data_IF_075852290062
#
_entry.id   IF_075852290062
#
_cell.length_a   1.000
_cell.length_b   1.000
_cell.length_c   1.000
_cell.angle_alpha   90.00
_cell.angle_beta   90.00
_cell.angle_gamma   90.00
#
_symmetry.space_group_name_H-M   'P 1'
#
loop_
_entity.id
_entity.type
_entity.pdbx_description
1 polymer ?
#
# COMPACT_ATOMS: atom_id res chain seq x y z
N UNK A 1 -7.04 22.78 18.99
CA UNK A 1 -5.94 21.66 18.52
C UNK A 1 -6.26 20.43 19.40
N UNK A 2 -6.34 19.24 18.59
CA UNK A 2 -6.18 17.88 19.70
C UNK A 2 -5.16 17.95 20.25
N UNK A 3 -4.97 17.28 21.72
CA UNK A 3 -4.50 17.27 22.48
C UNK A 3 -4.78 16.51 24.11
N UNK A 4 -4.24 16.39 24.87
CA UNK A 4 -4.80 15.60 26.31
C UNK A 4 -4.49 16.95 27.30
N UNK A 5 -6.21 17.06 27.58
CA UNK A 5 -6.05 18.55 28.02
C UNK A 5 -6.21 18.29 29.66
N UNK A 6 -5.34 19.36 30.15
CA UNK A 6 -4.56 19.58 31.72
C UNK A 6 -5.60 19.13 32.64
N UNK A 7 -7.05 19.17 32.69
CA UNK A 7 -8.10 18.55 33.33
C UNK A 7 -8.30 17.10 33.67
N UNK A 8 -7.46 16.50 32.73
CA UNK A 8 -8.03 14.95 32.43
C UNK A 8 -6.92 14.49 33.46
N UNK A 9 -5.50 14.98 33.74
CA UNK A 9 -4.29 14.37 34.40
C UNK A 9 -5.21 13.89 35.85
N UNK A 10 -5.93 14.04 36.38
CA UNK A 10 -6.16 14.08 37.79
C UNK A 10 -6.79 12.46 37.19
N UNK A 11 -7.36 12.07 36.52
CA UNK A 11 -8.64 11.35 36.58
C UNK A 11 -7.39 10.17 35.57
N UNK A 12 -6.64 10.61 34.85
CA UNK A 12 -5.53 9.70 34.06
C UNK A 12 -4.91 9.36 35.00
N UNK A 13 -4.24 9.88 35.53
CA UNK A 13 -3.26 8.98 36.95
C UNK A 13 -3.63 8.42 37.77
N UNK A 14 -5.34 8.70 37.95
CA UNK A 14 -5.69 8.06 39.42
C UNK A 14 -5.10 8.90 40.28
N UNK A 15 -5.28 9.84 40.41
CA UNK A 15 -5.41 11.01 41.79
C UNK A 15 -6.47 10.89 42.74
N UNK A 16 -7.01 9.65 43.15
CA UNK A 16 -8.44 9.15 43.81
C UNK A 16 -7.76 9.66 45.03
N UNK A 17 -8.71 10.10 46.36
CA UNK A 17 -8.92 10.51 47.22
C UNK A 17 -9.88 9.93 48.06
N UNK A 18 -9.84 9.46 49.06
CA UNK A 18 -10.51 8.63 49.97
C UNK A 18 -11.23 9.58 50.81
N UNK A 19 -12.80 9.28 50.90
CA UNK A 19 -13.54 9.88 51.45
C UNK A 19 -14.16 8.98 52.14
N UNK A 20 -14.32 8.48 53.51
CA UNK A 20 -14.50 7.55 54.25
C UNK A 20 -14.40 6.09 52.96
N UNK A 21 -15.53 5.63 52.82
CA UNK A 21 -15.32 4.34 51.85
C UNK A 21 -15.63 4.54 50.56
N UNK A 22 -15.55 5.62 49.80
CA UNK A 22 -15.77 6.02 48.58
C UNK A 22 -14.28 6.71 47.87
N UNK A 23 -14.39 7.01 46.67
CA UNK A 23 -12.94 7.37 46.10
C UNK A 23 -13.90 9.12 45.45
N UNK A 24 -13.01 10.05 45.75
CA UNK A 24 -13.23 10.96 44.61
C UNK A 24 -11.96 11.70 44.10
N UNK A 25 -12.34 12.43 42.82
CA UNK A 25 -11.34 12.67 42.50
C UNK A 25 -11.04 14.07 41.93
N UNK A 26 -10.47 15.16 41.84
CA UNK A 26 -10.55 16.59 41.30
C UNK A 26 -10.41 16.35 39.99
N UNK A 27 -11.73 17.63 39.29
CA UNK A 27 -11.22 17.75 38.07
C UNK A 27 -12.12 19.66 37.79
N UNK A 28 -10.75 19.83 37.39
CA UNK A 28 -10.80 21.71 37.35
C UNK A 28 -11.25 21.81 39.10
N UNK A 29 -12.34 22.41 39.26
CA UNK A 29 -12.75 22.89 40.55
C UNK A 29 -13.40 22.58 41.31
N UNK A 30 -14.03 20.99 41.28
CA UNK A 30 -15.11 20.25 41.16
C UNK A 30 -14.17 19.20 42.00
N UNK A 31 -14.50 18.64 43.01
CA UNK A 31 -14.82 17.19 43.67
C UNK A 31 -15.78 16.40 43.58
N UNK A 32 -15.78 15.33 42.71
CA UNK A 32 -16.85 14.55 41.86
C UNK A 32 -16.53 12.96 42.37
N UNK A 33 -17.54 12.26 43.11
CA UNK A 33 -17.34 10.79 43.23
C UNK A 33 -16.75 10.09 42.01
N UNK A 34 -15.69 9.08 42.62
CA UNK A 34 -15.21 8.35 41.30
C UNK A 34 -15.93 7.12 41.70
N UNK A 35 -16.67 6.77 40.17
CA UNK A 35 -17.31 5.19 39.89
C UNK A 35 -15.91 4.20 39.92
N UNK A 36 -16.16 2.84 40.24
CA UNK A 36 -14.88 1.73 39.88
C UNK A 36 -14.98 1.73 38.67
N UNK A 37 -16.67 1.19 38.14
CA UNK A 37 -16.86 0.83 36.50
C UNK A 37 -16.29 2.00 35.40
N UNK A 38 -16.02 3.13 35.87
CA UNK A 38 -16.03 3.79 34.78
C UNK A 38 -14.92 3.71 33.86
N UNK A 39 -14.93 3.46 32.49
CA UNK A 39 -14.29 3.55 31.63
C UNK A 39 -13.72 5.06 30.40
N UNK A 40 -13.06 5.54 29.98
CA UNK A 40 -12.62 6.53 29.18
C UNK A 40 -11.94 5.99 28.23
N UNK A 41 -12.51 6.62 26.90
CA UNK A 41 -11.97 6.22 25.48
C UNK A 41 -11.52 7.29 25.13
N UNK A 42 -10.91 7.88 24.36
CA UNK A 42 -10.13 9.10 23.96
C UNK A 42 -10.27 8.79 22.36
N UNK A 43 -10.68 9.34 21.48
CA UNK A 43 -10.49 9.18 19.81
C UNK A 43 -9.83 10.33 19.32
N UNK A 44 -8.99 10.51 17.78
CA UNK A 44 -8.68 11.14 17.33
C UNK A 44 -8.43 11.26 16.07
N UNK A 45 -8.73 12.38 14.78
CA UNK A 45 -8.97 11.72 13.60
C UNK A 45 -7.33 12.38 12.89
N UNK A 46 -6.77 12.95 13.91
CA UNK A 46 -5.17 13.25 13.51
C UNK A 46 -4.33 12.29 13.51
N UNK A 47 -3.59 11.89 12.79
CA UNK A 47 -2.70 10.53 12.85
C UNK A 47 -1.50 10.98 13.73
N UNK A 48 -0.92 12.09 13.90
CA UNK A 48 -0.12 12.13 14.59
C UNK A 48 -0.22 13.18 15.67
N UNK A 49 -1.75 13.33 16.62
CA UNK A 49 -1.53 14.57 17.95
C UNK A 49 -0.15 14.90 18.39
N UNK A 50 0.30 15.97 18.76
CA UNK A 50 0.95 15.77 19.97
C UNK A 50 0.30 15.70 21.12
N UNK A 51 1.33 15.01 21.95
CA UNK A 51 1.11 14.19 23.01
C UNK A 51 2.50 14.75 23.88
N UNK A 52 2.02 15.35 24.94
CA UNK A 52 3.81 15.34 26.07
C UNK A 52 3.99 14.33 26.59
N UNK A 53 5.26 14.36 27.20
CA UNK A 53 5.79 12.91 27.41
C UNK A 53 5.10 12.43 29.13
N UNK A 54 4.62 13.75 29.69
CA UNK A 54 3.66 13.45 30.69
C UNK A 54 2.82 12.84 30.70
N UNK A 55 1.72 13.35 29.65
CA UNK A 55 0.23 12.42 29.29
C UNK A 55 0.96 10.96 28.71
N UNK A 56 1.84 11.01 28.04
CA UNK A 56 2.16 9.50 27.40
C UNK A 56 2.93 8.65 28.41
N UNK A 57 3.19 8.44 29.60
CA UNK A 57 3.52 8.19 30.38
C UNK A 57 2.18 7.64 31.29
N UNK A 58 1.28 8.50 30.87
CA UNK A 58 -0.26 7.56 31.40
C UNK A 58 -1.16 7.32 30.55
N UNK A 59 -1.10 7.34 29.34
CA UNK A 59 -2.08 6.61 28.04
C UNK A 59 -1.52 6.00 27.50
N UNK A 60 -2.33 5.06 27.09
CA UNK A 60 -2.01 3.84 26.03
C UNK A 60 -2.29 4.84 24.17
N UNK A 61 -1.30 5.07 23.76
CA UNK A 61 -1.83 5.27 22.10
C UNK A 61 -1.64 3.80 21.62
N UNK A 62 -3.02 3.62 20.68
CA UNK A 62 -3.30 2.96 19.72
C UNK A 62 -4.11 3.28 18.69
N UNK A 63 -2.79 3.35 17.52
CA UNK A 63 -2.81 3.69 16.31
C UNK A 63 -3.46 2.55 15.33
N UNK A 64 -4.91 3.45 14.77
CA UNK A 64 -5.74 2.72 13.60
C UNK A 64 -5.65 3.21 12.01
N UNK A 65 -4.04 3.21 11.84
CA UNK A 65 -4.17 3.39 10.39
C UNK A 65 -4.04 2.20 9.41
N UNK A 66 -4.71 2.77 8.76
CA UNK A 66 -4.97 1.25 7.37
C UNK A 66 -3.56 1.03 6.51
N UNK A 67 -3.09 -0.16 7.27
CA UNK A 67 -1.76 -1.07 6.80
C UNK A 67 -2.19 -1.56 5.32
N UNK A 68 -1.00 -1.66 4.57
CA UNK A 68 -1.55 -2.20 3.05
C UNK A 68 -2.20 -3.64 3.39
N UNK A 69 -1.86 -4.70 3.67
CA UNK A 69 -2.39 -5.88 4.43
C UNK A 69 -3.74 -5.79 5.18
N UNK A 70 -3.82 -4.87 5.74
CA UNK A 70 -5.65 -4.67 6.14
C UNK A 70 -6.33 -4.25 4.66
N UNK A 71 -5.82 -3.34 3.82
CA UNK A 71 -6.82 -2.72 3.02
C UNK A 71 -6.35 -3.93 1.41
N UNK A 72 -5.38 -4.47 1.39
CA UNK A 72 -5.37 -5.68 0.90
C UNK A 72 -6.63 -6.78 0.78
N UNK A 73 -7.36 -6.93 2.49
CA UNK A 73 -7.82 -7.95 2.91
C UNK A 73 -9.53 -7.43 2.62
N UNK A 74 -9.46 -6.31 2.73
CA UNK A 74 -10.90 -5.45 2.70
C UNK A 74 -11.58 -5.40 1.02
N UNK A 75 -10.44 -4.87 0.60
CA UNK A 75 -10.46 -4.92 -1.31
C UNK A 75 -10.63 -6.45 -1.69
N UNK A 76 -10.02 -7.38 -1.45
CA UNK A 76 -10.91 -8.64 -1.79
C UNK A 76 -12.04 -8.99 -1.12
N UNK A 77 -12.43 -8.71 -0.21
CA UNK A 77 -13.76 -9.25 0.38
C UNK A 77 -14.59 -8.57 -0.43
N UNK A 78 -14.25 -6.90 -1.05
CA UNK A 78 -15.27 -6.30 -2.02
C UNK A 78 -14.93 -6.77 -3.16
N UNK A 79 -14.32 -7.12 -3.53
CA UNK A 79 -14.17 -8.03 -4.73
C UNK A 79 -15.08 -9.31 -5.12
N UNK A 80 -14.77 -9.98 -4.08
CA UNK A 80 -15.47 -11.17 -3.90
C UNK A 80 -17.03 -10.93 -3.72
N UNK A 81 -17.06 -10.12 -2.79
CA UNK A 81 -18.95 -9.80 -2.89
C UNK A 81 -19.35 -9.39 -4.17
N UNK A 82 -18.66 -8.42 -5.02
CA UNK A 82 -19.58 -8.70 -6.52
C UNK A 82 -19.25 -9.13 -7.19
N UNK A 83 -18.37 -10.27 -7.70
CA UNK A 83 -17.71 -11.23 -8.51
C UNK A 83 -18.17 -12.79 -8.35
N UNK A 84 -18.55 -12.73 -6.92
CA UNK A 84 -18.76 -14.17 -6.27
C UNK A 84 -19.55 -14.79 -5.17
N UNK A 85 -20.92 -13.62 -5.13
CA UNK A 85 -21.74 -13.69 -4.00
C UNK A 85 -21.98 -14.99 -3.21
N UNK A 86 -22.34 -16.20 -3.89
CA UNK A 86 -22.72 -16.89 -3.42
C UNK A 86 -21.23 -17.67 -3.02
N UNK A 87 -19.85 -16.99 -3.05
CA UNK A 87 -18.40 -17.72 -2.04
C UNK A 87 -18.90 -16.54 -0.76
N UNK A 88 -18.90 -15.93 -0.74
CA UNK A 88 -18.91 -14.88 0.12
C UNK A 88 -20.21 -15.38 1.39
N UNK A 89 -21.21 -15.42 0.38
CA UNK A 89 -22.97 -16.15 1.12
C UNK A 89 -22.07 -17.88 2.36
N UNK A 90 -21.56 -18.67 1.45
CA UNK A 90 -21.18 -19.67 1.85
C UNK A 90 -19.52 -19.59 3.03
N UNK A 91 -18.81 -18.74 2.54
CA UNK A 91 -17.91 -18.49 3.67
C UNK A 91 -18.73 -17.80 4.63
N UNK A 92 -19.65 -16.94 4.93
CA UNK A 92 -20.04 -16.38 6.08
C UNK A 92 -20.73 -17.80 7.18
N UNK A 93 -21.93 -17.94 6.08
CA UNK A 93 -22.48 -19.70 7.11
C UNK A 93 -21.37 -20.23 7.70
N UNK A 94 -20.41 -20.64 6.83
CA UNK A 94 -19.36 -21.59 7.84
C UNK A 94 -18.66 -21.11 8.60
N UNK A 95 -18.28 -19.78 8.64
CA UNK A 95 -17.63 -18.98 9.62
C UNK A 95 -18.89 -18.85 11.13
N UNK A 96 -20.12 -18.50 10.48
CA UNK A 96 -21.57 -18.41 11.85
C UNK A 96 -21.08 -19.87 12.22
N UNK A 97 -21.72 -21.45 11.58
CA UNK A 97 -21.49 -22.40 12.02
C UNK A 97 -19.90 -22.70 13.02
N UNK A 98 -19.12 -22.32 12.73
CA UNK A 98 -17.62 -22.33 13.30
C UNK A 98 -18.36 -22.03 14.98
N UNK A 99 -18.29 -20.81 14.85
CA UNK A 99 -18.61 -20.05 15.92
C UNK A 99 -19.28 -20.38 17.17
N UNK A 100 -20.73 -20.91 16.85
CA UNK A 100 -21.97 -21.74 17.31
C UNK A 100 -21.24 -22.69 17.84
N UNK A 101 -20.43 -23.70 17.12
CA UNK A 101 -19.94 -25.28 17.64
C UNK A 101 -18.57 -24.48 18.43
N UNK A 102 -18.08 -23.85 18.38
CA UNK A 102 -16.73 -23.14 19.39
C UNK A 102 -17.36 -22.50 21.06
N UNK A 103 -18.73 -22.39 20.71
CA UNK A 103 -19.42 -21.48 21.75
C UNK A 103 -20.06 -23.41 22.46
N UNK A 104 -20.76 -23.87 21.89
CA UNK A 104 -21.25 -25.50 22.23
C UNK A 104 -19.83 -25.85 23.01
N UNK A 105 -18.69 -25.94 22.39
CA UNK A 105 -17.59 -26.91 22.94
C UNK A 105 -17.62 -26.18 24.05
N UNK A 106 -17.30 -25.10 24.41
CA UNK A 106 -17.00 -24.11 25.62
C UNK A 106 -18.07 -24.70 26.79
N UNK A 107 -19.59 -24.85 26.07
CA UNK A 107 -20.17 -24.97 27.16
C UNK A 107 -20.51 -26.51 27.59
N UNK A 108 -20.21 -27.50 26.65
CA UNK A 108 -20.10 -28.76 27.26
C UNK A 108 -18.58 -29.00 28.14
N UNK A 109 -17.46 -28.29 28.02
CA UNK A 109 -16.14 -28.51 28.48
C UNK A 109 -16.63 -27.75 29.71
N UNK A 110 -17.43 -26.39 30.08
CA UNK A 110 -17.75 -26.68 31.23
C UNK A 110 -18.35 -26.78 32.05
N UNK A 111 -19.86 -27.39 31.56
CA UNK A 111 -20.86 -28.41 32.14
C UNK A 111 -19.82 -29.68 32.63
N UNK A 112 -18.98 -30.06 31.83
CA UNK A 112 -18.39 -31.52 32.27
C UNK A 112 -17.19 -30.91 33.71
N UNK A 113 -16.27 -29.85 33.91
CA UNK A 113 -15.85 -29.17 34.94
C UNK A 113 -17.07 -29.25 36.12
N UNK A 114 -18.09 -28.56 36.03
CA UNK A 114 -19.28 -28.74 36.87
C UNK A 114 -20.15 -29.72 37.49
N UNK A 115 -20.18 -30.76 36.46
CA UNK A 115 -20.47 -32.14 36.98
C UNK A 115 -19.48 -32.52 37.69
N UNK A 116 -18.39 -32.63 37.48
CA UNK A 116 -16.80 -33.18 38.11
C UNK A 116 -16.84 -32.27 39.61
N UNK A 117 -17.38 -31.09 39.71
CA UNK A 117 -16.97 -30.70 40.78
C UNK A 117 -18.70 -30.29 41.67
N UNK A 118 -19.07 -30.79 41.26
CA UNK A 118 -20.73 -30.96 41.88
C UNK A 118 -20.53 -32.86 42.64
N UNK A 119 -19.91 -33.30 42.05
CA UNK A 119 -20.00 -34.84 42.29
C UNK A 119 -19.52 -35.20 43.28
N UNK A 120 -20.72 -35.61 44.12
CA UNK A 120 -20.45 -35.72 45.63
C UNK A 120 -20.32 -37.54 45.83
N UNK A 121 -19.69 -38.12 46.88
CA UNK A 121 -19.26 -39.48 47.12
C UNK A 121 -18.50 -39.92 45.70
N UNK A 122 -18.20 -41.74 46.07
CA UNK A 122 -17.19 -42.78 45.25
C UNK A 122 -17.80 -42.33 43.33
N UNK A 123 -16.90 -41.11 42.76
CA UNK A 123 -17.10 -40.85 41.41
C UNK A 123 -17.03 -42.29 40.44
N UNK A 124 -16.31 -43.23 40.96
CA UNK A 124 -16.38 -44.84 40.31
C UNK A 124 -17.45 -45.58 40.16
N UNK A 125 -18.15 -44.93 41.52
CA UNK A 125 -19.40 -45.97 41.27
C UNK A 125 -20.46 -45.54 40.93
N UNK A 126 -20.56 -44.21 40.55
CA UNK A 126 -21.86 -43.60 40.00
C UNK A 126 -21.64 -43.63 38.57
N UNK A 127 -22.88 -44.35 37.82
CA UNK A 127 -23.06 -45.30 36.89
C UNK A 127 -23.48 -44.10 36.00
N UNK A 128 -24.67 -43.09 36.08
CA UNK A 128 -25.02 -42.18 35.71
C UNK A 128 -24.32 -41.16 35.32
N UNK A 129 -23.25 -40.57 36.09
CA UNK A 129 -21.87 -39.92 35.99
C UNK A 129 -21.50 -40.13 35.22
N UNK A 130 -20.83 -41.25 35.03
CA UNK A 130 -19.95 -42.01 33.89
C UNK A 130 -20.54 -42.40 32.93
N UNK A 131 -21.46 -42.42 32.84
CA UNK A 131 -22.66 -42.23 30.96
C UNK A 131 -22.22 -40.88 30.63
N UNK A 132 -22.72 -40.03 31.55
CA UNK A 132 -22.69 -38.84 31.29
C UNK A 132 -21.70 -38.06 30.75
N UNK A 133 -20.87 -38.49 31.44
CA UNK A 133 -19.14 -37.92 31.05
C UNK A 133 -18.62 -38.32 29.77
N UNK A 134 -19.06 -40.06 29.37
CA UNK A 134 -18.57 -40.87 28.05
C UNK A 134 -19.19 -39.97 27.21
N UNK A 135 -21.03 -39.69 27.15
CA UNK A 135 -21.51 -39.10 26.25
C UNK A 135 -21.14 -37.22 25.89
N UNK A 136 -20.46 -36.99 26.94
CA UNK A 136 -20.28 -35.51 26.67
C UNK A 136 -18.91 -35.40 25.79
N UNK A 137 -18.13 -36.41 26.25
CA UNK A 137 -16.73 -36.46 25.59
C UNK A 137 -16.91 -37.30 23.80
N UNK A 138 -17.81 -38.15 23.58
CA UNK A 138 -18.02 -37.82 22.60
C UNK A 138 -18.92 -37.16 21.58
N UNK A 139 -19.34 -36.44 22.23
CA UNK A 139 -19.99 -34.80 21.69
C UNK A 139 -19.13 -33.87 21.58
N UNK A 140 -17.92 -33.59 22.50
CA UNK A 140 -17.02 -32.89 21.72
C UNK A 140 -15.81 -33.70 20.93
N UNK A 141 -15.82 -34.47 21.31
CA UNK A 141 -15.23 -35.07 19.90
C UNK A 141 -15.69 -35.19 18.61
N UNK A 142 -17.08 -35.21 18.94
CA UNK A 142 -17.77 -34.95 17.50
C UNK A 142 -17.70 -33.63 16.54
N UNK A 143 -17.53 -33.01 17.41
CA UNK A 143 -17.61 -30.92 17.52
C UNK A 143 -16.10 -31.01 16.43
N UNK A 144 -15.09 -31.31 17.64
CA UNK A 144 -13.62 -30.93 16.95
C UNK A 144 -13.47 -31.62 15.70
N UNK A 145 -14.35 -32.55 15.35
CA UNK A 145 -14.08 -33.30 14.25
C UNK A 145 -14.50 -32.20 13.62
N UNK A 146 -15.74 -31.98 13.55
CA UNK A 146 -16.88 -30.82 12.77
C UNK A 146 -16.09 -29.68 12.17
N UNK A 147 -15.22 -29.27 13.40
CA UNK A 147 -14.69 -27.90 13.38
C UNK A 147 -12.84 -27.73 12.21
N UNK A 148 -12.56 -29.21 12.04
CA UNK A 148 -11.38 -29.68 11.82
C UNK A 148 -12.00 -29.62 10.47
N UNK A 149 -13.01 -30.39 9.76
CA UNK A 149 -13.97 -30.54 8.49
C UNK A 149 -13.84 -29.16 7.93
N UNK A 150 -14.69 -28.12 8.67
CA UNK A 150 -15.20 -26.37 8.54
C UNK A 150 -13.57 -25.92 8.70
N UNK A 151 -12.62 -25.62 9.26
CA UNK A 151 -11.35 -25.17 8.69
C UNK A 151 -10.63 -25.89 7.39
N UNK A 152 -11.05 -27.20 7.03
CA UNK A 152 -10.24 -27.66 5.83
C UNK A 152 -11.04 -27.10 4.25
N UNK A 153 -12.45 -26.82 4.73
CA UNK A 153 -13.69 -26.20 3.88
C UNK A 153 -12.59 -24.92 3.43
N UNK A 154 -12.80 -24.00 4.62
CA UNK A 154 -12.25 -22.72 4.68
C UNK A 154 -11.44 -22.46 4.24
N UNK A 155 -9.97 -22.97 4.36
CA UNK A 155 -8.97 -23.54 3.14
C UNK A 155 -9.51 -23.31 2.01
N UNK A 156 -10.07 -24.48 1.61
CA UNK A 156 -10.75 -24.36 0.29
C UNK A 156 -11.24 -23.23 -0.65
N UNK A 157 -12.19 -22.32 -0.06
CA UNK A 157 -13.11 -21.34 -0.16
C UNK A 157 -11.63 -19.93 0.41
N UNK A 158 -11.00 -19.96 0.80
CA UNK A 158 -9.25 -18.98 0.34
C UNK A 158 -8.90 -19.54 -0.44
N UNK A 159 -8.37 -20.36 -0.96
CA UNK A 159 -7.88 -20.82 -2.27
C UNK A 159 -8.74 -20.27 -3.63
N UNK A 160 -9.90 -20.53 -3.24
CA UNK A 160 -10.68 -19.91 -4.32
C UNK A 160 -10.97 -18.32 -4.53
N UNK A 161 -10.96 -17.82 -3.38
CA UNK A 161 -10.80 -15.82 -3.09
C UNK A 161 -9.52 -15.99 -3.99
N UNK A 162 -8.59 -16.22 -3.70
CA UNK A 162 -7.23 -15.84 -3.38
C UNK A 162 -7.04 -16.11 -4.98
N UNK A 163 -7.94 -16.61 -6.13
CA UNK A 163 -7.86 -16.27 -7.46
C UNK A 163 -8.00 -14.28 -8.32
N UNK A 164 -8.29 -13.58 -6.83
CA UNK A 164 -8.74 -12.04 -7.02
C UNK A 164 -7.53 -11.32 -5.90
N UNK A 165 -6.85 -11.80 -5.70
CA UNK A 165 -5.90 -11.35 -4.63
C UNK A 165 -5.35 -10.62 -5.38
N UNK A 166 -4.46 -11.03 -6.73
CA UNK A 166 -3.94 -9.90 -7.87
C UNK A 166 -4.14 -8.10 -7.79
N UNK A 167 -6.01 -8.30 -8.13
CA UNK A 167 -6.38 -6.86 -8.17
C UNK A 167 -6.33 -6.33 -6.80
N UNK A 168 -6.54 -6.83 -6.08
CA UNK A 168 -6.52 -6.21 -4.23
C UNK A 168 -5.47 -5.63 -3.81
N UNK A 169 -4.08 -6.39 -4.46
CA UNK A 169 -2.94 -6.44 -4.55
C UNK A 169 -2.63 -4.87 -5.18
N UNK A 170 -2.53 -5.27 -6.24
CA UNK A 170 -2.52 -3.67 -6.92
C UNK A 170 -3.23 -2.41 -6.72
N UNK A 171 -4.49 -2.86 -6.61
CA UNK A 171 -5.73 -1.91 -5.79
C UNK A 171 -4.42 -1.33 -4.36
N UNK A 172 -4.19 -2.20 -3.47
CA UNK A 172 -3.78 -1.90 -2.82
C UNK A 172 -2.43 -0.71 -2.78
N UNK A 173 -1.99 -1.30 -3.34
CA UNK A 173 -0.71 -0.31 -3.96
C UNK A 173 -0.91 1.30 -4.85
N UNK A 174 -1.61 1.25 -5.51
CA UNK A 174 -2.51 2.34 -5.85
C UNK A 174 -3.01 3.35 -4.84
N UNK A 175 -3.81 3.35 -4.28
CA UNK A 175 -3.83 4.08 -2.81
C UNK A 175 -2.69 4.20 -1.66
N UNK A 176 -1.38 3.86 -1.53
CA UNK A 176 -0.44 4.34 -0.84
C UNK A 176 0.18 4.73 -1.65
N UNK A 177 0.51 4.77 -2.97
CA UNK A 177 0.73 5.31 -4.32
C UNK A 177 0.21 6.73 -3.84
N UNK A 178 -1.05 6.96 -4.28
CA UNK A 178 -1.59 8.09 -3.75
C UNK A 178 -1.74 8.89 -2.30
N UNK A 179 -1.93 8.10 -1.38
CA UNK A 179 -1.97 8.90 -0.51
C UNK A 179 0.01 9.58 -0.03
N UNK A 180 0.78 9.26 -0.62
CA UNK A 180 2.06 9.73 -0.46
C UNK A 180 1.93 10.79 -0.88
N UNK A 181 1.28 11.55 -2.01
CA UNK A 181 1.49 12.94 -2.71
C UNK A 181 0.72 13.95 -1.64
N UNK A 182 0.07 13.63 -0.36
CA UNK A 182 0.66 14.52 0.94
C UNK A 182 1.90 14.93 1.86
N UNK A 183 2.68 14.59 1.16
CA UNK A 183 4.27 14.91 1.37
C UNK A 183 4.40 16.16 0.49
N UNK A 184 4.17 15.71 -0.53
CA UNK A 184 4.81 16.75 -1.66
C UNK A 184 3.92 18.05 -1.36
N UNK A 185 2.92 18.09 -1.18
CA UNK A 185 1.86 19.25 -1.06
C UNK A 185 0.55 19.21 0.32
N UNK A 186 0.46 19.55 1.30
CA UNK A 186 -0.38 19.41 2.37
C UNK A 186 -1.79 19.04 1.69
N UNK A 187 -2.26 19.99 0.53
CA UNK A 187 -3.59 19.62 0.29
C UNK A 187 -3.61 18.40 -0.70
N UNK A 188 -2.76 18.03 -1.02
CA UNK A 188 -3.23 16.39 -1.76
C UNK A 188 -3.54 15.19 -0.30
N UNK A 189 -4.67 15.42 -0.25
CA UNK A 189 -5.37 14.44 0.67
C UNK A 189 -6.34 13.57 0.39
N UNK A 190 -6.32 12.78 0.25
CA UNK A 190 -7.13 11.47 -0.25
C UNK A 190 -7.79 10.48 0.43
N UNK A 191 -9.36 10.74 0.74
CA UNK A 191 -9.89 9.64 1.70
C UNK A 191 -9.70 8.24 1.29
N UNK A 192 -9.57 7.34 2.17
CA UNK A 192 -9.91 5.97 2.02
C UNK A 192 -11.36 5.62 1.08
N UNK A 193 -12.39 6.41 2.12
CA UNK A 193 -13.96 6.45 1.72
C UNK A 193 -13.65 6.56 0.25
N UNK A 194 -12.97 7.92 -0.39
CA UNK A 194 -13.41 8.10 -1.95
C UNK A 194 -12.61 7.40 -2.54
N UNK A 195 -11.58 6.44 -2.27
CA UNK A 195 -10.94 5.74 -3.21
C UNK A 195 -11.98 4.05 -3.47
N UNK A 196 -12.54 3.57 -2.02
CA UNK A 196 -13.16 2.59 -1.95
C UNK A 196 -14.51 3.06 -3.04
N UNK A 197 -14.99 4.01 -3.17
CA UNK A 197 -16.26 4.40 -3.82
C UNK A 197 -15.87 4.38 -6.04
N UNK A 198 -14.47 4.44 -5.99
CA UNK A 198 -13.80 4.26 -7.07
C UNK A 198 -13.40 2.90 -7.43
N UNK A 199 -13.13 2.48 -6.43
CA UNK A 199 -12.80 0.78 -6.94
C UNK A 199 -14.45 -0.15 -6.82
N UNK A 200 -15.68 0.33 -5.95
CA UNK A 200 -16.52 -0.17 -6.21
C UNK A 200 -17.31 -0.21 -7.43
N UNK A 201 -16.81 1.27 -8.47
CA UNK A 201 -17.36 1.25 -9.37
C UNK A 201 -16.81 0.64 -10.47
N UNK A 202 -15.45 0.68 -10.38
CA UNK A 202 -14.63 -0.05 -11.61
C UNK A 202 -15.05 -1.43 -11.66
N UNK A 203 -15.41 -2.23 -10.56
CA UNK A 203 -15.99 -3.24 -10.28
C UNK A 203 -17.46 -3.58 -10.97
N UNK A 204 -18.59 -2.70 -10.96
CA UNK A 204 -19.50 -2.78 -11.27
C UNK A 204 -19.72 -3.03 -12.99
N UNK A 205 -18.13 -2.87 -13.46
CA UNK A 205 -18.23 -2.21 -15.04
C UNK A 205 -18.49 -3.67 -15.61
N UNK A 206 -19.26 -3.90 -16.45
CA UNK A 206 -20.35 -4.79 -16.86
C UNK A 206 -18.74 -5.63 -18.35
N UNK A 207 -18.52 -6.63 -18.00
CA UNK A 207 -17.58 -6.83 -19.20
C UNK A 207 -17.65 -8.75 -18.84
N UNK A 208 -18.23 -9.11 -20.45
CA UNK A 208 -18.39 -10.44 -20.72
C UNK A 208 -16.57 -11.10 -20.86
N UNK A 209 -16.49 -11.33 -20.00
CA UNK A 209 -14.72 -12.14 -19.66
C UNK A 209 -14.53 -13.99 -19.95
N UNK A 210 -13.91 -14.13 -20.68
CA UNK A 210 -14.10 -15.76 -21.19
C UNK A 210 -12.72 -16.41 -19.61
N UNK A 211 -12.26 -15.08 -19.10
CA UNK A 211 -11.66 -15.86 -18.03
C UNK A 211 -10.95 -15.09 -17.15
N UNK A 212 -11.02 -15.54 -15.28
CA UNK A 212 -10.85 -15.20 -14.32
C UNK A 212 -9.90 -14.02 -14.69
N UNK A 213 -8.41 -14.29 -15.14
CA UNK A 213 -7.12 -13.89 -15.47
C UNK A 213 -7.43 -12.44 -16.64
N UNK A 214 -8.19 -12.41 -17.33
CA UNK A 214 -8.34 -11.63 -18.38
C UNK A 214 -9.51 -10.30 -17.87
N UNK A 215 -10.27 -11.09 -16.71
CA UNK A 215 -11.16 -9.91 -16.11
C UNK A 215 -10.89 -9.03 -14.72
N UNK A 216 -9.74 -10.13 -14.39
CA UNK A 216 -8.80 -8.84 -13.33
C UNK A 216 -7.70 -7.99 -14.52
N UNK A 217 -7.11 -8.64 -15.21
CA UNK A 217 -6.12 -7.37 -16.06
C UNK A 217 -7.06 -6.82 -16.42
N UNK A 218 -8.32 -6.96 -16.82
CA UNK A 218 -9.44 -5.12 -17.32
C UNK A 218 -9.66 -4.88 -16.86
N UNK A 219 -10.23 -5.07 -15.68
CA UNK A 219 -10.64 -4.28 -14.17
C UNK A 219 -9.31 -3.59 -13.22
N UNK A 220 -8.00 -4.38 -13.77
CA UNK A 220 -7.16 -3.19 -13.26
C UNK A 220 -6.91 -2.22 -13.87
N UNK A 221 -6.80 -2.12 -15.40
CA UNK A 221 -6.37 -1.09 -16.18
C UNK A 221 -7.43 -0.36 -15.76
N UNK A 222 -8.65 -0.72 -15.34
CA UNK A 222 -9.79 0.03 -15.76
C UNK A 222 -9.92 1.15 -14.64
N UNK A 223 -9.54 0.71 -13.41
CA UNK A 223 -9.15 1.21 -12.37
C UNK A 223 -8.25 2.01 -12.46
N UNK A 224 -6.83 1.99 -12.84
CA UNK A 224 -5.60 2.50 -12.78
C UNK A 224 -6.01 3.81 -13.71
N UNK A 225 -7.07 3.90 -15.10
CA UNK A 225 -7.24 5.18 -15.46
C UNK A 225 -8.29 5.92 -14.66
N UNK A 226 -9.17 5.14 -14.41
CA UNK A 226 -10.12 6.18 -13.03
C UNK A 226 -9.45 6.96 -11.81
N UNK A 227 -9.02 6.01 -11.30
CA UNK A 227 -7.90 6.92 -10.05
C UNK A 227 -7.03 7.63 -11.13
N UNK A 228 -6.22 7.59 -12.07
CA UNK A 228 -5.37 8.71 -12.52
C UNK A 228 -5.77 10.01 -12.74
N UNK A 229 -7.41 9.86 -13.33
CA UNK A 229 -7.57 10.99 -14.14
C UNK A 229 -8.97 11.67 -12.76
N UNK A 230 -9.22 10.77 -11.52
CA UNK A 230 -9.67 11.31 -10.61
C UNK A 230 -8.71 12.11 -9.57
N UNK A 231 -7.16 11.85 -9.67
CA UNK A 231 -6.33 12.22 -8.81
C UNK A 231 -6.26 13.88 -10.06
N UNK A 232 -5.89 13.63 -11.02
CA UNK A 232 -5.35 14.69 -11.75
C UNK A 232 -6.40 15.81 -12.44
N UNK A 233 -7.60 15.50 -11.77
CA UNK A 233 -8.44 16.57 -11.43
C UNK A 233 -8.34 17.46 -10.42
N UNK A 234 -7.54 16.80 -9.47
CA UNK A 234 -7.57 17.74 -8.10
C UNK A 234 -5.85 18.12 -7.82
N UNK A 235 -4.96 18.02 -8.98
CA UNK A 235 -3.88 18.52 -8.65
C UNK A 235 -3.32 19.80 -9.56
N UNK A 236 -2.47 20.47 -9.03
CA UNK A 236 -1.72 21.52 -9.80
C UNK A 236 -1.08 21.14 -11.18
N UNK A 237 -1.27 21.67 -12.69
CA UNK A 237 -0.80 21.15 -13.57
C UNK A 237 0.93 21.52 -13.75
N UNK A 238 1.00 22.23 -12.79
CA UNK A 238 2.79 21.54 -12.65
C UNK A 238 2.97 20.00 -11.97
N UNK A 239 2.03 20.04 -11.34
CA UNK A 239 2.46 18.55 -10.06
C UNK A 239 1.70 17.51 -10.55
N UNK A 240 1.36 17.40 -12.29
CA UNK A 240 0.75 16.26 -13.30
C UNK A 240 1.69 15.01 -13.43
N UNK A 241 2.90 15.88 -14.06
CA UNK A 241 4.33 15.02 -14.50
C UNK A 241 4.92 14.58 -13.34
N UNK A 242 5.16 14.91 -12.37
CA UNK A 242 5.35 14.29 -11.13
C UNK A 242 4.66 13.32 -10.75
N UNK A 243 3.36 13.42 -10.66
CA UNK A 243 2.58 12.49 -10.44
C UNK A 243 2.32 11.19 -11.15
N UNK A 244 2.56 11.70 -12.68
CA UNK A 244 2.71 10.80 -13.49
C UNK A 244 3.85 9.79 -13.72
N UNK A 245 5.03 10.02 -13.04
CA UNK A 245 6.32 9.46 -12.95
C UNK A 245 6.45 8.94 -11.78
N UNK A 246 5.96 9.43 -10.42
CA UNK A 246 5.47 8.72 -9.18
C UNK A 246 4.30 7.67 -9.21
N UNK A 247 3.54 7.72 -9.98
CA UNK A 247 2.78 6.55 -10.32
C UNK A 247 2.74 5.44 -10.80
N UNK A 248 3.51 5.76 -12.45
CA UNK A 248 4.47 4.60 -13.15
C UNK A 248 5.43 3.94 -11.89
N UNK A 249 6.14 4.71 -11.18
CA UNK A 249 7.43 4.05 -10.43
C UNK A 249 6.85 3.38 -9.09
N UNK A 250 5.49 3.68 -8.87
CA UNK A 250 4.95 3.25 -7.51
C UNK A 250 4.34 1.78 -8.25
N UNK A 251 3.61 1.78 -9.69
CA UNK A 251 2.66 0.92 -9.89
C UNK A 251 3.62 -0.33 -10.92
N UNK A 252 5.09 -0.10 -11.65
CA UNK A 252 5.51 -0.79 -12.06
C UNK A 252 7.49 -0.81 -12.24
N UNK A 253 7.32 -0.97 -10.88
CA UNK A 253 8.66 -1.07 -10.11
C UNK A 253 9.64 -1.75 -11.11
N UNK A 254 9.16 -2.79 -11.85
CA UNK A 254 10.17 -3.34 -12.55
C UNK A 254 10.49 -2.28 -13.97
N UNK A 255 10.31 -1.60 -14.11
CA UNK A 255 10.63 -0.45 -15.23
C UNK A 255 11.56 -0.43 -15.27
N UNK A 256 12.31 -0.01 -14.16
CA UNK A 256 13.64 0.89 -13.68
C UNK A 256 14.25 -0.30 -12.79
N UNK A 257 16.20 -0.18 -13.55
CA UNK A 257 16.47 -1.04 -13.25
C UNK A 257 17.15 -0.61 -11.54
N UNK A 258 18.08 -1.28 -11.32
CA UNK A 258 18.90 -0.98 -9.90
C UNK A 258 19.42 0.41 -10.43
N UNK A 259 19.13 1.28 -8.60
CA UNK A 259 20.27 2.65 -9.17
C UNK A 259 19.75 3.88 -9.71
N UNK A 260 19.01 3.47 -11.26
CA UNK A 260 17.93 3.90 -12.29
C UNK A 260 17.41 5.13 -11.36
N UNK A 261 16.16 5.20 -10.92
CA UNK A 261 15.55 6.03 -10.34
C UNK A 261 16.59 7.23 -9.20
N UNK A 262 17.50 6.10 -8.54
CA UNK A 262 18.33 7.52 -7.72
C UNK A 262 19.54 7.82 -8.26
N UNK A 263 19.83 7.84 -9.57
CA UNK A 263 20.47 8.77 -10.47
C UNK A 263 19.37 9.73 -10.95
N UNK A 264 18.34 9.44 -11.49
CA UNK A 264 17.49 10.07 -12.36
C UNK A 264 16.96 11.50 -11.26
N UNK A 265 17.00 11.40 -9.76
CA UNK A 265 16.23 11.46 -8.72
C UNK A 265 17.52 12.79 -8.07
N UNK A 266 19.14 12.24 -8.66
CA UNK A 266 20.28 12.82 -7.78
C UNK A 266 20.54 12.82 -6.90
N UNK A 267 19.76 11.39 -5.73
CA UNK A 267 20.29 11.26 -4.78
C UNK A 267 21.73 9.94 -4.83
N UNK A 268 21.83 9.49 -6.10
CA UNK A 268 23.43 8.79 -6.68
C UNK A 268 24.24 10.66 -7.07
N UNK A 269 25.13 10.88 -5.99
CA UNK A 269 26.38 11.77 -6.39
C UNK A 269 27.35 11.35 -6.25
N UNK A 270 27.78 11.06 -8.07
CA UNK A 270 29.55 10.15 -7.95
C UNK A 270 29.99 10.82 -6.98
N UNK A 271 30.84 10.34 -6.85
CA UNK A 271 32.15 10.55 -5.85
C UNK A 271 33.76 11.42 -6.06
N UNK A 272 33.05 11.20 -7.59
CA UNK A 272 34.08 12.22 -8.77
C UNK A 272 33.84 13.94 -8.46
N UNK A 273 32.59 14.16 -7.63
CA UNK A 273 32.74 15.88 -7.18
C UNK A 273 33.61 15.86 -6.39
N UNK A 274 34.40 15.16 -5.54
CA UNK A 274 35.08 15.54 -4.81
C UNK A 274 36.97 15.16 -4.74
N UNK A 275 36.91 14.59 -6.17
CA UNK A 275 38.48 14.25 -6.92
C UNK A 275 38.57 15.80 -7.61
N UNK A 276 39.64 16.56 -7.54
CA UNK A 276 40.00 17.51 -8.38
C UNK A 276 40.83 16.99 -9.30
N UNK A 277 40.04 16.04 -10.21
CA UNK A 277 40.43 15.47 -11.85
C UNK A 277 39.86 16.77 -12.75
N UNK A 278 40.93 17.68 -12.81
CA UNK A 278 41.00 19.03 -13.42
C UNK A 278 40.25 18.89 -15.08
N UNK A 279 39.12 19.71 -15.38
CA UNK A 279 38.10 19.63 -16.30
C UNK A 279 38.59 18.87 -17.48
N UNK A 280 39.91 18.97 -17.90
CA UNK A 280 40.82 18.60 -18.99
C UNK A 280 41.01 17.10 -18.97
N UNK A 281 41.10 16.55 -17.61
CA UNK A 281 41.27 15.23 -17.89
C UNK A 281 39.82 13.97 -18.13
N UNK A 282 39.01 14.87 -17.70
CA UNK A 282 37.60 14.85 -18.45
C UNK A 282 37.46 14.89 -19.96
N UNK A 283 37.65 15.80 -20.29
CA UNK A 283 37.45 16.46 -21.57
C UNK A 283 38.12 15.36 -22.89
N UNK A 284 39.67 14.98 -22.26
CA UNK A 284 40.15 14.06 -22.97
C UNK A 284 39.19 12.54 -23.16
N UNK A 285 38.64 12.10 -22.00
CA UNK A 285 38.09 10.63 -21.88
C UNK A 285 36.72 11.12 -22.72
N UNK A 286 35.90 11.55 -23.20
CA UNK A 286 34.83 11.86 -23.90
C UNK A 286 34.45 12.38 -25.20
N UNK A 287 33.65 12.02 -26.09
CA UNK A 287 33.48 12.58 -27.64
C UNK A 287 33.43 13.97 -27.53
N UNK A 288 34.40 14.92 -28.41
CA UNK A 288 34.44 15.98 -28.37
C UNK A 288 33.21 17.14 -29.20
N UNK A 289 31.76 15.91 -29.47
CA UNK A 289 31.02 16.64 -29.50
C UNK A 289 30.01 16.83 -28.29
N UNK A 290 29.77 16.10 -27.32
CA UNK A 290 29.32 16.47 -26.18
C UNK A 290 29.90 17.63 -25.00
N UNK A 291 28.83 18.24 -24.72
CA UNK A 291 28.89 19.94 -24.41
C UNK A 291 30.20 20.14 -23.10
N UNK A 292 30.94 20.52 -22.54
CA UNK A 292 31.51 20.58 -21.58
C UNK A 292 30.79 20.50 -20.24
N UNK A 293 29.73 21.54 -20.32
CA UNK A 293 28.85 21.38 -18.93
C UNK A 293 28.20 19.74 -18.94
N UNK A 294 28.32 19.62 -19.57
CA UNK A 294 27.19 17.59 -19.74
C UNK A 294 28.27 16.71 -19.48
N UNK A 295 29.51 16.85 -19.19
CA UNK A 295 30.57 15.77 -19.06
C UNK A 295 30.37 15.00 -17.77
N UNK A 296 30.28 16.24 -16.49
CA UNK A 296 30.07 15.30 -15.27
C UNK A 296 28.92 14.42 -15.23
N UNK A 297 27.51 14.61 -15.91
CA UNK A 297 26.58 14.07 -16.16
C UNK A 297 26.92 13.11 -16.76
N UNK A 298 27.03 12.72 -18.11
CA UNK A 298 28.29 11.51 -19.08
C UNK A 298 28.86 10.74 -17.91
N UNK A 299 29.80 11.19 -17.51
CA UNK A 299 30.67 10.79 -16.33
C UNK A 299 29.91 10.08 -15.44
N UNK A 300 29.07 10.66 -14.65
CA UNK A 300 28.09 9.57 -13.47
C UNK A 300 27.29 8.59 -13.98
N UNK A 301 26.59 8.77 -15.94
CA UNK A 301 26.17 7.56 -16.17
C UNK A 301 26.98 6.86 -16.45
N UNK A 302 27.82 7.22 -17.08
CA UNK A 302 29.23 5.76 -17.34
C UNK A 302 29.89 5.00 -16.03
N UNK A 303 30.21 5.67 -14.49
CA UNK A 303 30.29 5.14 -13.59
C UNK A 303 29.23 4.70 -12.54
N UNK A 304 28.32 5.09 -13.22
CA UNK A 304 26.97 4.22 -12.24
C UNK A 304 26.71 2.65 -13.45
N UNK A 305 26.55 3.22 -14.87
CA UNK A 305 25.60 2.30 -15.55
C UNK A 305 27.01 1.96 -16.55
N UNK A 306 28.00 1.01 -16.35
CA UNK A 306 28.94 0.99 -17.87
C UNK A 306 28.58 -0.14 -19.13
N UNK A 307 27.61 -0.64 -18.57
CA UNK A 307 27.26 -1.25 -19.49
C UNK A 307 26.42 -0.69 -20.58
N UNK A 308 25.21 -0.22 -19.69
CA UNK A 308 24.26 0.87 -20.90
C UNK A 308 25.21 1.97 -21.05
N UNK A 309 26.04 2.87 -21.00
CA UNK A 309 27.42 3.53 -21.76
C UNK A 309 28.22 2.84 -22.46
N UNK A 310 28.52 1.55 -22.44
CA UNK A 310 28.68 0.93 -23.61
C UNK A 310 28.21 0.36 -25.13
N UNK A 311 26.87 0.30 -24.52
CA UNK A 311 25.60 0.01 -25.46
C UNK A 311 25.09 1.73 -26.17
N UNK A 312 26.04 2.95 -25.65
CA UNK A 312 25.08 4.23 -26.39
C UNK A 312 26.28 4.24 -27.58
N UNK A 313 27.40 3.87 -27.74
CA UNK A 313 28.33 3.69 -28.64
C UNK A 313 28.97 5.29 -28.70
N UNK A 314 28.54 6.30 -27.46
CA UNK A 314 29.21 7.52 -27.85
C UNK A 314 29.95 8.29 -28.40
N UNK A 315 31.50 7.37 -28.61
CA UNK A 315 32.09 7.93 -29.71
C UNK A 315 31.85 7.95 -31.12
N UNK A 316 31.21 7.15 -31.28
CA UNK A 316 30.45 7.28 -33.05
C UNK A 316 29.41 8.28 -33.12
N UNK A 317 29.85 9.74 -33.44
CA UNK A 317 29.82 10.82 -33.43
C UNK A 317 28.74 11.23 -34.39
N UNK A 318 28.24 10.54 -35.48
CA UNK A 318 27.70 10.55 -36.81
C UNK A 318 26.50 9.72 -36.06
N UNK A 319 26.40 9.07 -35.01
CA UNK A 319 25.25 8.18 -35.20
C UNK A 319 24.17 8.84 -34.22
N UNK A 320 25.13 9.85 -33.17
CA UNK A 320 24.37 10.56 -32.26
C UNK A 320 24.21 12.59 -33.05
N UNK A 321 24.33 12.45 -34.10
CA UNK A 321 24.49 14.03 -35.12
C UNK A 321 23.10 14.69 -34.73
N UNK A 322 22.22 13.93 -35.31
CA UNK A 322 21.23 13.81 -35.51
C UNK A 322 20.02 14.13 -34.25
N UNK A 323 20.35 13.17 -33.20
CA UNK A 323 19.79 13.56 -31.89
C UNK A 323 20.63 15.04 -30.67
N UNK A 324 21.58 15.51 -31.18
CA UNK A 324 22.17 16.44 -30.60
C UNK A 324 21.34 17.47 -31.38
N UNK A 325 21.32 17.62 -33.08
CA UNK A 325 20.86 18.64 -33.68
C UNK A 325 19.30 19.28 -33.63
N UNK A 326 18.57 17.75 -33.35
CA UNK A 326 17.03 18.08 -33.26
C UNK A 326 16.74 18.75 -32.10
N UNK A 327 15.51 19.34 -32.33
CA UNK A 327 14.42 20.31 -31.44
C UNK A 327 13.57 19.44 -31.02
N UNK A 328 13.42 17.84 -31.38
CA UNK A 328 12.60 16.86 -30.76
C UNK A 328 13.91 15.56 -30.19
N UNK A 329 14.59 15.69 -29.61
CA UNK A 329 15.98 14.52 -29.29
C UNK A 329 15.25 13.84 -28.89
N UNK A 330 14.58 13.62 -27.86
CA UNK A 330 13.83 12.13 -27.15
C UNK A 330 13.05 11.31 -28.26
N UNK A 331 12.60 11.66 -29.46
CA UNK A 331 12.45 10.63 -30.61
C UNK A 331 13.38 10.46 -31.39
N UNK A 332 14.53 10.85 -31.48
CA UNK A 332 15.50 10.52 -32.23
C UNK A 332 16.49 10.29 -31.72
N UNK A 333 16.47 9.31 -31.02
CA UNK A 333 17.12 8.39 -29.76
C UNK A 333 17.50 7.28 -31.24
N UNK A 334 18.94 7.23 -31.85
CA UNK A 334 19.47 5.90 -32.69
C UNK A 334 19.08 4.69 -32.80
N UNK A 335 17.67 4.31 -33.87
CA UNK A 335 16.80 3.26 -33.84
C UNK A 335 18.20 2.10 -33.46
N UNK A 336 19.24 1.71 -33.78
CA UNK A 336 20.08 0.71 -33.43
C UNK A 336 19.99 0.82 -31.59
N UNK A 337 20.06 1.63 -31.40
CA UNK A 337 20.04 1.80 -29.38
C UNK A 337 19.22 1.46 -29.30
N UNK A 338 18.02 2.22 -29.50
CA UNK A 338 16.84 2.29 -29.24
C UNK A 338 16.34 0.98 -28.75
N UNK A 339 16.45 0.10 -29.56
CA UNK A 339 16.07 -1.21 -29.37
C UNK A 339 16.79 -2.04 -28.43
N UNK A 340 17.73 -1.70 -27.70
CA UNK A 340 18.70 -2.25 -26.59
C UNK A 340 18.78 -1.39 -25.29
N UNK A 341 18.05 -0.52 -25.07
CA UNK A 341 18.02 0.19 -23.91
C UNK A 341 16.63 -0.22 -23.67
N UNK A 342 16.35 0.12 -22.32
CA UNK A 342 14.76 0.39 -21.68
C UNK A 342 13.99 1.65 -22.23
N UNK A 343 13.00 1.98 -21.88
CA UNK A 343 12.42 3.12 -22.09
C UNK A 343 12.76 4.24 -20.75
N UNK A 344 12.91 3.53 -19.91
CA UNK A 344 13.60 4.75 -18.78
C UNK A 344 14.80 4.94 -18.80
N UNK A 345 15.96 4.14 -19.57
CA UNK A 345 17.04 4.49 -19.99
C UNK A 345 17.22 5.48 -21.19
N UNK A 346 16.36 5.20 -21.60
CA UNK A 346 16.14 6.54 -22.58
C UNK A 346 15.95 7.71 -22.09
N UNK A 347 15.49 7.99 -21.33
CA UNK A 347 15.23 9.19 -19.99
C UNK A 347 16.14 9.63 -19.27
N UNK A 348 16.83 8.72 -18.77
CA UNK A 348 18.58 8.78 -18.57
C UNK A 348 19.39 9.15 -19.92
N UNK A 349 19.14 8.89 -20.66
CA UNK A 349 20.50 9.93 -21.62
C UNK A 349 20.12 11.21 -22.06
N UNK A 350 18.88 11.41 -21.94
CA UNK A 350 17.88 12.79 -22.61
C UNK A 350 18.45 13.63 -21.52
N UNK A 351 18.51 12.87 -19.80
CA UNK A 351 18.74 13.57 -18.79
C UNK A 351 20.21 13.78 -18.74
N UNK A 352 21.33 12.95 -19.32
CA UNK A 352 22.70 13.25 -19.07
C UNK A 352 23.12 13.98 -20.28
N UNK A 353 22.51 14.13 -21.75
CA UNK A 353 22.91 14.63 -22.95
C UNK A 353 22.14 15.98 -23.11
N UNK A 354 20.62 15.69 -23.04
CA UNK A 354 19.93 17.15 -23.09
C UNK A 354 18.84 17.82 -22.19
N UNK A 355 19.24 17.83 -21.28
CA UNK A 355 18.16 18.21 -20.31
C UNK A 355 17.19 19.06 -20.20
N UNK A 356 17.42 19.87 -21.49
CA UNK A 356 16.32 20.93 -21.99
C UNK A 356 15.20 20.43 -22.35
N UNK A 357 15.61 19.01 -23.04
CA UNK A 357 14.11 17.99 -23.69
C UNK A 357 13.45 17.23 -22.34
N UNK A 358 13.86 17.24 -21.46
CA UNK A 358 14.34 16.15 -20.27
C UNK A 358 12.44 15.88 -19.90
N UNK A 359 11.67 17.27 -19.75
CA UNK A 359 10.39 17.63 -19.56
C UNK A 359 9.47 16.25 -20.91
N UNK A 360 10.18 16.62 -22.02
CA UNK A 360 8.87 16.09 -23.01
C UNK A 360 9.38 14.86 -23.12
N UNK A 361 10.84 13.85 -22.92
CA UNK A 361 11.16 12.66 -22.30
C UNK A 361 10.62 12.19 -21.33
N UNK A 362 10.16 12.76 -20.60
CA UNK A 362 9.48 12.33 -18.90
C UNK A 362 8.01 11.81 -19.39
N UNK A 363 7.77 12.95 -20.14
CA UNK A 363 6.36 12.72 -20.14
C UNK A 363 5.71 11.39 -21.34
N UNK A 364 6.47 11.42 -22.47
CA UNK A 364 6.49 10.65 -23.68
C UNK A 364 6.88 8.58 -22.44
N UNK A 365 7.76 8.98 -22.06
CA UNK A 365 7.98 7.84 -21.40
C UNK A 365 6.96 7.54 -20.27
N UNK A 366 5.81 8.41 -19.48
CA UNK A 366 5.05 8.31 -18.62
C UNK A 366 3.98 8.24 -19.50
N UNK A 367 3.58 8.66 -20.53
CA UNK A 367 2.55 8.56 -21.66
C UNK A 367 2.85 6.91 -22.40
N UNK A 368 4.04 6.27 -22.29
CA UNK A 368 3.76 4.77 -23.15
C UNK A 368 3.95 4.26 -21.76
N UNK A 369 4.47 4.34 -20.58
CA UNK A 369 4.12 3.88 -19.44
C UNK A 369 3.01 3.23 -18.95
N UNK A 370 2.35 4.58 -18.83
CA UNK A 370 0.83 4.74 -18.96
C UNK A 370 -0.14 4.06 -20.20
N UNK A 371 0.62 4.29 -21.40
CA UNK A 371 -0.62 3.68 -22.48
C UNK A 371 -0.48 2.35 -22.43
N UNK A 372 0.47 1.71 -22.35
CA UNK A 372 0.51 0.12 -21.81
C UNK A 372 -1.28 -0.27 -20.98
N UNK A 373 -1.60 0.95 -20.67
CA UNK A 373 -2.70 0.87 -19.85
C UNK A 373 -4.08 1.70 -20.21
N UNK A 374 -3.78 2.30 -21.59
CA UNK A 374 -4.57 3.65 -22.01
C UNK A 374 -5.02 2.94 -23.35
N UNK A 375 -4.90 1.95 -23.84
CA UNK A 375 -5.40 1.13 -25.21
C UNK A 375 -6.41 0.54 -24.57
N UNK A 376 -7.61 1.69 -24.50
CA UNK A 376 -9.14 1.94 -24.36
C UNK A 376 -9.24 3.02 -23.61
N UNK A 377 -9.37 3.98 -24.62
CA UNK A 377 -9.86 5.43 -24.29
C UNK A 377 -9.46 6.36 -24.63
N UNK A 378 -9.89 7.06 -25.75
CA UNK A 378 -9.25 8.43 -25.65
C UNK A 378 -8.33 9.48 -25.00
N UNK A 379 -7.22 9.65 -26.25
CA UNK A 379 -6.42 10.84 -26.04
C UNK A 379 -6.68 11.74 -26.94
N UNK A 380 -7.13 12.71 -26.98
CA UNK A 380 -7.52 14.29 -27.59
C UNK A 380 -7.72 15.02 -26.47
N UNK A 381 -6.05 16.24 -26.18
CA UNK A 381 -6.02 17.47 -25.60
C UNK A 381 -4.52 17.90 -24.82
N UNK A 382 -3.74 16.83 -24.96
CA UNK A 382 -2.71 16.85 -24.28
C UNK A 382 -1.34 17.11 -24.64
N UNK A 383 -1.35 17.20 -25.96
CA UNK A 383 0.18 17.71 -26.81
C UNK A 383 -0.62 18.78 -27.61
N UNK A 384 -1.26 19.46 -27.52
CA UNK A 384 -1.68 20.98 -27.63
C UNK A 384 -2.37 21.71 -26.87
N UNK A 385 -1.30 22.51 -25.84
CA UNK A 385 -1.54 23.34 -24.86
C UNK A 385 -0.02 24.16 -24.17
#
# INVERSE_FOLDING_TARGET
MDGVEPVLYPLLRRDLMAQGPRYVVQIGDKVIDYNEDFRLFLATRNPSPFIPPDAKSVITEVNFTTTRAGLRGQLLALTIQQEKPELESKKTKLLQQEEEKKIQLAQLEESLLETLATAQGNILENKELIESLNQTKASSALIQQSLTESHRLQMSLDQERDAYLPLAETASKMYFVITDLSKINNMYRFSLASFLRLFHRALQTEQESESTDVRISTLESHLKNMVYEYICRSLFKADQLMFALHFVKGMNPELFQENEWDVFTGLIVGDMVRKTDSQKSLREQFPSWIDQERLIAVALLKSTFPVLYQYLCLNDSDLWLTFSHSSCCEQEIPPPIAKKISLFQQVLVVQALRPDRLQSAMAAFASQALVYIWINSWMDGWLDR
#
